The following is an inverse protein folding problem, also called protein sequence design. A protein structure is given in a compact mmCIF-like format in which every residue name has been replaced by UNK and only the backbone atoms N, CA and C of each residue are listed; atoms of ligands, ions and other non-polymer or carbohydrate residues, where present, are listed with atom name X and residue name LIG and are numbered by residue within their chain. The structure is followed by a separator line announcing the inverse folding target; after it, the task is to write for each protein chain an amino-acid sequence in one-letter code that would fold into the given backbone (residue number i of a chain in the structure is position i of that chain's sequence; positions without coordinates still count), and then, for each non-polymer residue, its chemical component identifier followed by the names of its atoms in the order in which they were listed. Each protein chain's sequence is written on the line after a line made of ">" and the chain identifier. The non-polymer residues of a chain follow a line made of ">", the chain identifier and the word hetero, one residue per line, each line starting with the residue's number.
data_IF_859070980756
#
_entry.id   IF_859070980756
#
_cell.length_a   1.000
_cell.length_b   1.000
_cell.length_c   1.000
_cell.angle_alpha   90.00
_cell.angle_beta   90.00
_cell.angle_gamma   90.00
#
_symmetry.space_group_name_H-M   'P 1'
#
loop_
_entity.id
_entity.type
_entity.pdbx_description
1 polymer ?
#
# COMPACT_ATOMS: atom_id res chain seq x y z
N UNK A 1 -1.24 3.86 -13.24
CA UNK A 1 -2.81 3.88 -13.45
C UNK A 1 -3.01 5.02 -14.92
N UNK A 2 -4.09 4.81 -15.66
CA UNK A 2 -4.17 5.84 -16.46
C UNK A 2 -5.75 5.66 -16.43
N UNK A 3 -6.50 6.91 -17.47
CA UNK A 3 -8.12 6.61 -17.55
C UNK A 3 -8.19 5.56 -18.51
N UNK A 4 -9.60 4.90 -18.28
CA UNK A 4 -9.65 3.69 -18.69
C UNK A 4 -9.20 2.58 -18.37
N UNK A 5 -8.68 2.46 -17.14
CA UNK A 5 -7.90 1.55 -16.44
C UNK A 5 -8.81 0.88 -14.88
N UNK A 6 -8.73 0.00 -14.27
CA UNK A 6 -9.21 -0.85 -13.52
C UNK A 6 -8.01 -1.38 -12.45
N UNK A 7 -8.13 -0.81 -11.14
CA UNK A 7 -7.59 -1.29 -9.72
C UNK A 7 -8.45 -2.28 -9.69
N UNK A 8 -7.99 -3.38 -8.83
CA UNK A 8 -8.44 -4.22 -8.00
C UNK A 8 -7.93 -3.95 -6.53
N UNK A 9 -8.76 -3.83 -5.54
CA UNK A 9 -8.38 -3.61 -4.26
C UNK A 9 -10.08 -4.87 -3.58
N UNK A 10 -9.61 -4.50 -1.74
CA UNK A 10 -10.63 -5.04 -1.16
C UNK A 10 -11.38 -3.87 -0.65
N UNK A 11 -12.70 -4.26 -0.83
CA UNK A 11 -13.55 -3.52 -0.31
C UNK A 11 -13.89 -2.31 0.52
N UNK A 12 -12.74 -2.82 1.49
CA UNK A 12 -12.45 -1.90 3.08
C UNK A 12 -11.14 -1.36 2.70
N UNK A 13 -10.39 -1.19 1.89
CA UNK A 13 -9.20 -0.66 1.13
C UNK A 13 -8.93 0.81 1.37
N UNK A 14 -8.13 1.61 2.05
CA UNK A 14 -8.15 2.81 2.65
C UNK A 14 -8.02 3.84 0.91
N UNK A 15 -7.31 2.91 0.16
CA UNK A 15 -7.08 3.76 -1.20
C UNK A 15 -8.58 4.25 -1.80
N UNK A 16 -9.93 3.25 -1.73
CA UNK A 16 -10.77 3.90 -1.77
C UNK A 16 -11.67 4.25 -1.02
N UNK A 17 -11.89 4.43 -0.06
CA UNK A 17 -12.53 4.36 1.20
C UNK A 17 -12.16 6.03 1.91
N UNK A 18 -11.09 5.94 1.71
CA UNK A 18 -10.68 7.59 2.98
C UNK A 18 -9.60 8.28 2.09
N UNK A 19 -10.08 7.88 0.20
CA UNK A 19 -8.73 9.54 -0.47
C UNK A 19 -9.94 10.22 -1.07
N UNK A 20 -11.08 10.33 -0.60
CA UNK A 20 -12.00 11.21 -1.16
C UNK A 20 -12.02 11.06 -2.91
N UNK A 21 -12.20 9.59 -3.19
CA UNK A 21 -12.18 8.99 -4.41
C UNK A 21 -11.07 9.10 -5.36
N UNK A 22 -10.28 10.07 -4.97
CA UNK A 22 -8.66 10.23 -5.13
C UNK A 22 -8.47 9.32 -6.08
N UNK A 23 -8.28 7.85 -6.08
CA UNK A 23 -8.15 7.15 -7.18
C UNK A 23 -8.83 7.19 -8.31
N UNK A 24 -9.88 7.44 -8.54
CA UNK A 24 -10.94 8.21 -9.43
C UNK A 24 -10.55 9.05 -10.10
N UNK A 25 -10.92 10.46 -8.97
CA UNK A 25 -10.04 11.95 -8.98
C UNK A 25 -9.02 12.02 -10.14
N UNK A 26 -7.77 11.56 -9.48
CA UNK A 26 -6.86 11.86 -9.88
C UNK A 26 -6.31 10.71 -11.35
N UNK A 27 -6.60 9.83 -10.86
CA UNK A 27 -5.86 8.55 -12.49
C UNK A 27 -7.22 8.65 -13.30
N UNK A 28 -8.32 8.78 -12.85
CA UNK A 28 -9.71 7.99 -13.96
C UNK A 28 -9.83 7.03 -13.95
N UNK A 29 -9.58 6.36 -13.20
CA UNK A 29 -9.41 4.49 -12.90
C UNK A 29 -10.95 3.92 -11.86
N UNK A 30 -11.45 3.11 -12.45
CA UNK A 30 -12.52 2.33 -11.70
C UNK A 30 -11.97 1.30 -11.09
N UNK A 31 -12.57 1.00 -10.14
CA UNK A 31 -12.23 -0.05 -8.96
C UNK A 31 -13.09 -0.84 -8.73
N UNK A 32 -12.51 -1.95 -8.98
CA UNK A 32 -13.36 -3.45 -8.61
C UNK A 32 -12.90 -4.12 -7.13
N UNK A 33 -13.63 -3.80 -6.62
CA UNK A 33 -13.81 -3.95 -5.40
C UNK A 33 -13.74 -5.70 -4.76
N UNK A 34 -13.12 -6.48 -3.75
CA UNK A 34 -13.14 -7.75 -3.86
C UNK A 34 -14.09 -7.59 -1.96
N UNK A 35 -14.09 -8.70 -1.85
CA UNK A 35 -14.55 -9.20 -0.86
C UNK A 35 -13.74 -10.25 -0.40
N UNK A 36 -12.36 -9.79 0.71
CA UNK A 36 -11.40 -10.55 1.26
C UNK A 36 -11.83 -10.47 2.94
N UNK A 37 -11.36 -11.71 3.28
CA UNK A 37 -11.30 -11.65 4.99
C UNK A 37 -10.64 -10.39 5.51
N UNK A 38 -11.24 -10.12 6.35
CA UNK A 38 -10.58 -8.91 7.05
C UNK A 38 -9.71 -8.01 6.28
N UNK A 39 -10.07 -7.88 4.95
CA UNK A 39 -9.43 -6.73 4.15
C UNK A 39 -8.47 -6.91 3.42
N UNK A 40 -8.29 -8.29 3.64
CA UNK A 40 -7.53 -9.00 3.18
C UNK A 40 -7.68 -10.19 1.66
N UNK A 41 -6.92 -9.73 0.31
CA UNK A 41 -7.87 -10.62 -0.82
C UNK A 41 -7.32 -11.17 -0.91
N UNK A 42 -7.06 -12.71 -2.02
CA UNK A 42 -6.45 -13.49 -1.83
C UNK A 42 -6.17 -13.16 -3.32
N UNK A 43 -4.87 -14.02 -3.79
CA UNK A 43 -3.87 -14.97 -5.27
C UNK A 43 -5.46 -15.24 -6.37
N UNK A 44 -6.34 -16.28 -5.73
CA UNK A 44 -7.35 -16.46 -6.30
C UNK A 44 -8.81 -15.36 -6.61
N UNK A 45 -8.96 -14.88 -5.91
CA UNK A 45 -9.84 -13.44 -5.78
C UNK A 45 -8.89 -12.33 -6.93
N UNK A 46 -8.04 -12.50 -7.23
CA UNK A 46 -7.54 -11.46 -7.91
C UNK A 46 -7.58 -11.73 -9.25
N UNK A 47 -6.78 -13.28 -9.45
CA UNK A 47 -6.97 -13.85 -10.85
C UNK A 47 -8.42 -13.80 -11.34
N UNK A 48 -9.38 -14.20 -10.57
CA UNK A 48 -10.69 -14.27 -10.83
C UNK A 48 -11.40 -12.74 -11.34
N UNK A 49 -10.94 -11.90 -10.69
CA UNK A 49 -11.00 -10.21 -10.85
C UNK A 49 -10.83 -9.38 -12.14
N UNK A 50 -9.91 -10.14 -12.97
CA UNK A 50 -9.06 -9.30 -14.13
C UNK A 50 -9.82 -9.71 -14.86
N UNK A 51 -10.23 -8.49 -15.50
CA UNK A 51 -10.78 -8.39 -16.96
C UNK A 51 -9.94 -9.03 -18.34
N UNK A 52 -10.58 -10.15 -19.32
CA UNK A 52 -10.02 -10.11 -20.15
C UNK A 52 -9.79 -8.97 -21.11
N UNK A 53 -8.80 -9.04 -21.40
CA UNK A 53 -7.84 -7.90 -22.02
C UNK A 53 -8.54 -7.62 -23.83
N UNK A 54 -8.77 -8.78 -24.25
CA UNK A 54 -9.21 -8.65 -25.80
C UNK A 54 -10.48 -8.04 -25.56
N UNK A 55 -11.80 -8.47 -24.51
CA UNK A 55 -12.98 -7.54 -23.97
C UNK A 55 -13.05 -6.32 -23.95
N UNK A 56 -12.98 -5.55 -25.30
CA UNK A 56 -13.27 -3.78 -25.15
C UNK A 56 -14.09 -3.31 -24.57
N UNK A 57 -15.44 -4.01 -24.03
CA UNK A 57 -16.31 -3.37 -23.41
C UNK A 57 -15.79 -3.30 -21.96
N UNK A 58 -14.62 -3.54 -21.49
CA UNK A 58 -14.17 -3.57 -20.16
C UNK A 58 -13.70 -2.93 -19.48
N UNK A 59 -13.08 -2.44 -18.48
CA UNK A 59 -11.91 -1.63 -18.70
C UNK A 59 -10.70 -2.30 -18.42
N UNK A 60 -9.61 -1.77 -19.23
CA UNK A 60 -8.36 -2.77 -18.61
C UNK A 60 -7.94 -2.81 -17.18
N UNK A 61 -7.76 -4.34 -16.45
CA UNK A 61 -7.08 -4.22 -15.63
C UNK A 61 -5.62 -4.10 -15.43
N UNK A 62 -5.30 -3.05 -14.49
CA UNK A 62 -3.24 -2.74 -14.68
C UNK A 62 -2.80 -2.66 -13.30
N UNK A 63 -3.45 -2.45 -12.24
CA UNK A 63 -3.11 -2.11 -10.53
C UNK A 63 -3.81 -3.69 -9.61
N UNK A 64 -3.44 -4.19 -8.79
CA UNK A 64 -3.59 -4.67 -7.58
C UNK A 64 -3.24 -4.12 -6.35
N UNK A 65 -3.81 -3.42 -5.83
CA UNK A 65 -3.64 -2.23 -4.28
C UNK A 65 -3.70 -3.55 -3.02
N UNK A 66 -3.04 -3.82 -2.55
CA UNK A 66 -3.20 -4.41 -1.02
C UNK A 66 -2.89 -3.47 0.26
N UNK A 67 -3.84 -3.78 1.58
CA UNK A 67 -2.97 -2.77 2.33
C UNK A 67 -2.58 -3.57 3.87
N UNK A 68 -1.22 -3.51 4.47
CA UNK A 68 -0.70 -4.03 5.45
C UNK A 68 -0.08 -3.00 6.43
N UNK A 69 -0.72 -3.11 8.33
CA UNK A 69 -1.99 -3.64 8.42
C UNK A 69 -3.12 -3.17 7.89
N UNK A 70 -4.46 -4.34 7.75
CA UNK A 70 -5.40 -4.04 7.67
C UNK A 70 -6.02 -2.76 8.30
N UNK A 71 -6.81 -1.77 8.22
CA UNK A 71 -7.29 -0.82 8.86
C UNK A 71 -8.49 -1.18 9.85
N UNK A 72 -9.60 -1.23 8.36
CA UNK A 72 -10.87 -2.06 8.88
C UNK A 72 -11.02 -3.38 9.38
N UNK A 73 -9.88 -4.44 8.58
CA UNK A 73 -9.56 -5.65 9.27
C UNK A 73 -9.33 -5.44 10.59
N UNK A 74 -9.15 -4.65 11.17
CA UNK A 74 -8.88 -4.99 12.95
C UNK A 74 -7.34 -4.98 13.04
N UNK A 75 -6.14 -4.63 12.19
CA UNK A 75 -4.65 -4.57 11.98
C UNK A 75 -4.80 -6.12 11.90
N UNK A 76 -5.17 -6.62 10.81
CA UNK A 76 -4.97 -8.16 10.33
C UNK A 76 -3.52 -7.98 9.22
N UNK A 77 -2.41 -8.86 9.77
CA UNK A 77 -1.42 -8.64 9.11
C UNK A 77 -1.35 -10.02 7.98
N UNK A 78 -0.90 -9.70 6.31
CA UNK A 78 -1.10 -10.85 5.52
C UNK A 78 0.18 -11.69 6.05
N UNK A 79 -0.21 -13.16 5.66
CA UNK A 79 0.82 -14.11 5.41
C UNK A 79 1.88 -13.54 3.98
N UNK A 80 3.12 -13.33 4.25
CA UNK A 80 4.52 -12.88 2.92
C UNK A 80 3.52 -14.06 2.23
N UNK A 81 3.28 -15.10 2.25
CA UNK A 81 3.28 -16.19 1.04
C UNK A 81 2.35 -15.94 -0.13
N UNK A 82 1.14 -15.29 0.74
CA UNK A 82 -0.01 -14.92 -0.31
C UNK A 82 0.50 -13.54 -1.08
N UNK A 83 1.09 -12.59 -0.89
CA UNK A 83 1.81 -11.16 -1.49
C UNK A 83 2.62 -11.68 -2.27
N UNK A 84 3.61 -13.37 -2.11
CA UNK A 84 4.27 -13.55 -3.53
C UNK A 84 2.92 -14.32 -4.41
N UNK A 85 2.05 -15.48 -3.61
CA UNK A 85 0.97 -15.96 -4.99
C UNK A 85 0.44 -14.65 -5.73
N UNK A 86 -0.12 -13.31 -4.80
CA UNK A 86 -0.51 -12.21 -5.69
C UNK A 86 0.45 -11.97 -7.04
N UNK A 87 1.62 -11.50 -6.34
CA UNK A 87 2.98 -11.16 -7.34
C UNK A 87 2.81 -11.91 -8.68
N UNK A 88 2.89 -13.17 -8.22
CA UNK A 88 2.39 -14.46 -9.42
C UNK A 88 1.66 -13.85 -10.45
N UNK A 89 0.55 -13.75 -10.03
CA UNK A 89 -0.75 -13.41 -10.38
C UNK A 89 -0.80 -12.30 -11.34
N UNK A 90 0.06 -10.96 -10.55
CA UNK A 90 0.05 -9.75 -11.68
C UNK A 90 1.40 -9.86 -12.56
N UNK A 91 2.53 -10.97 -12.54
CA UNK A 91 3.53 -10.92 -13.14
C UNK A 91 2.98 -12.22 -14.19
N UNK A 92 1.68 -12.74 -14.54
CA UNK A 92 1.13 -13.71 -15.37
C UNK A 92 0.45 -12.75 -16.09
N UNK A 93 0.05 -11.80 -15.89
CA UNK A 93 -1.43 -10.86 -16.55
C UNK A 93 -0.45 -9.09 -16.74
N UNK A 94 0.52 -9.35 -16.82
CA UNK A 94 1.34 -7.87 -16.69
C UNK A 94 0.68 -6.76 -15.79
N UNK A 95 0.40 -6.86 -14.46
CA UNK A 95 -0.14 -5.80 -13.84
C UNK A 95 0.74 -5.67 -13.11
N UNK A 96 0.99 -4.26 -12.22
CA UNK A 96 1.58 -3.81 -11.34
C UNK A 96 0.98 -3.97 -9.72
N UNK A 97 1.32 -4.07 -8.89
CA UNK A 97 1.49 -4.53 -7.55
C UNK A 97 1.55 -3.36 -6.47
N UNK A 98 1.11 -2.82 -5.75
CA UNK A 98 1.35 -1.70 -5.03
C UNK A 98 0.53 -2.42 -2.89
N UNK A 99 2.10 -1.93 -2.61
CA UNK A 99 1.41 -1.92 -1.15
C UNK A 99 0.95 -0.59 -0.36
N UNK A 100 -0.34 -0.47 0.06
CA UNK A 100 -0.26 0.68 1.31
C UNK A 100 0.10 0.01 2.85
N UNK A 101 1.58 0.53 2.53
CA UNK A 101 2.07 0.48 3.74
C UNK A 101 2.16 1.29 4.96
N UNK A 102 0.77 1.84 4.95
CA UNK A 102 0.61 2.83 6.00
C UNK A 102 1.01 2.41 7.85
N UNK A 103 0.85 1.50 8.15
CA UNK A 103 1.07 0.11 9.24
C UNK A 103 1.68 -0.97 9.05
N UNK A 104 3.05 -0.49 8.38
CA UNK A 104 3.96 -1.93 7.67
C UNK A 104 4.72 -2.22 9.50
N UNK A 105 5.41 -0.99 9.76
CA UNK A 105 6.03 -1.51 10.85
C UNK A 105 5.62 -2.18 11.94
N UNK A 106 4.21 -1.89 12.08
CA UNK A 106 3.56 -3.20 12.90
C UNK A 106 3.00 -4.69 12.35
N UNK A 107 3.19 -4.40 11.26
CA UNK A 107 3.01 -5.87 10.55
C UNK A 107 4.58 -6.55 10.74
N UNK A 108 5.59 -5.38 10.40
CA UNK A 108 6.89 -6.33 10.50
C UNK A 108 7.25 -6.74 11.69
N UNK A 109 7.19 -5.82 12.90
CA UNK A 109 7.07 -6.33 14.25
C UNK A 109 6.52 -7.61 15.05
N UNK A 110 4.87 -7.54 14.25
CA UNK A 110 4.47 -9.10 14.59
C UNK A 110 4.86 -9.93 13.29
N UNK A 111 4.67 -10.53 12.49
CA UNK A 111 5.52 -11.35 11.57
C UNK A 111 7.54 -11.23 11.61
N UNK A 112 8.04 -10.91 12.26
CA UNK A 112 9.33 -10.83 12.04
C UNK A 112 9.72 -11.14 10.36
N UNK A 113 9.25 -10.43 9.81
CA UNK A 113 9.16 -10.63 8.08
C UNK A 113 10.39 -9.79 7.62
N UNK A 114 11.00 -10.02 6.34
CA UNK A 114 12.59 -9.02 6.20
C UNK A 114 12.01 -8.31 5.37
N UNK A 115 12.17 -6.66 5.59
CA UNK A 115 11.47 -5.41 4.98
C UNK A 115 12.10 -5.71 3.26
N UNK A 116 13.33 -5.93 3.44
CA UNK A 116 13.90 -5.84 2.06
C UNK A 116 13.43 -6.77 1.37
N UNK A 117 12.44 -8.01 1.79
CA UNK A 117 11.76 -9.20 0.93
C UNK A 117 10.59 -7.91 0.41
N UNK A 118 9.66 -7.26 0.68
CA UNK A 118 8.46 -6.79 0.51
C UNK A 118 9.04 -6.05 -1.30
N UNK A 119 10.00 -5.24 -0.71
CA UNK A 119 10.67 -4.30 -2.12
C UNK A 119 11.18 -5.76 -3.19
N UNK A 120 11.16 -6.79 -2.71
CA UNK A 120 11.09 -7.98 -4.07
C UNK A 120 9.67 -7.97 -4.89
N UNK A 121 8.74 -7.57 -4.11
CA UNK A 121 7.68 -8.14 -4.42
C UNK A 121 6.60 -7.17 -4.89
N UNK A 122 6.70 -6.07 -4.38
CA UNK A 122 5.74 -4.49 -5.24
C UNK A 122 6.48 -4.07 -5.54
N UNK A 123 5.61 -3.31 -6.53
CA UNK A 123 6.36 -2.43 -7.67
C UNK A 123 6.31 -1.08 -6.91
N UNK A 124 5.55 -0.73 -6.06
CA UNK A 124 5.69 0.06 -4.85
C UNK A 124 4.81 0.00 -4.17
N UNK A 125 5.35 0.72 -2.97
CA UNK A 125 5.30 1.07 -1.49
C UNK A 125 4.96 2.01 -1.04
N UNK A 126 3.87 2.65 -0.71
CA UNK A 126 3.76 3.75 0.64
C UNK A 126 3.77 3.62 1.86
N UNK A 127 4.70 4.07 2.59
CA UNK A 127 5.24 3.80 4.13
C UNK A 127 4.99 5.31 4.71
N UNK A 128 3.98 4.93 5.95
CA UNK A 128 3.67 6.63 6.48
C UNK A 128 4.55 6.51 7.80
N UNK A 129 5.24 7.61 8.33
CA UNK A 129 5.74 7.86 9.28
C UNK A 129 5.37 8.74 10.40
N UNK A 130 3.94 9.32 10.28
CA UNK A 130 3.13 9.83 10.94
C UNK A 130 2.57 9.13 11.75
N UNK A 131 2.57 7.68 12.12
CA UNK A 131 1.67 6.82 12.64
C UNK A 131 2.44 6.51 14.11
N UNK A 132 2.07 4.54 14.03
CA UNK A 132 2.74 4.47 15.54
C UNK A 132 4.22 5.03 15.90
N UNK A 133 4.91 4.90 14.50
CA UNK A 133 6.74 5.30 14.66
C UNK A 133 6.40 6.61 15.24
N UNK A 134 5.77 7.48 15.15
CA UNK A 134 6.06 8.79 16.23
C UNK A 134 6.32 10.14 15.31
N UNK A 135 6.76 9.98 14.10
CA UNK A 135 7.37 11.15 13.85
C UNK A 135 6.06 12.30 13.45
N UNK A 136 6.33 13.53 12.77
CA UNK A 136 5.48 14.46 12.87
C UNK A 136 4.53 14.22 11.77
N UNK A 137 4.73 14.51 10.85
CA UNK A 137 4.62 14.22 9.62
C UNK A 137 5.48 13.22 8.65
N UNK A 138 4.41 13.25 7.02
CA UNK A 138 5.20 12.20 6.29
C UNK A 138 4.55 10.85 6.19
N UNK A 139 4.88 10.59 4.54
CA UNK A 139 4.77 9.35 4.39
C UNK A 139 5.61 9.18 3.00
N UNK A 140 6.17 8.21 2.65
CA UNK A 140 7.55 8.12 1.56
C UNK A 140 7.17 6.41 0.80
N UNK A 141 7.15 7.09 -0.32
CA UNK A 141 6.60 5.87 -1.66
C UNK A 141 8.41 5.62 -2.02
N UNK A 142 8.28 4.12 -2.05
CA UNK A 142 9.26 3.41 -2.11
C UNK A 142 9.28 2.93 -3.72
N UNK A 143 10.27 2.63 -4.73
CA UNK A 143 9.56 2.33 -5.47
C UNK A 143 11.00 2.07 -6.34
N UNK A 144 11.02 1.68 -7.82
CA UNK A 144 12.30 1.82 -8.80
C UNK A 144 13.00 3.14 -8.86
N UNK A 145 13.96 3.74 -9.72
CA UNK A 145 14.47 4.87 -10.00
C UNK A 145 13.49 5.71 -10.87
N UNK A 146 12.65 4.65 -12.04
CA UNK A 146 12.07 5.14 -13.07
C UNK A 146 11.06 5.92 -11.99
N UNK A 147 10.46 4.87 -11.78
CA UNK A 147 9.10 5.26 -11.15
C UNK A 147 8.84 6.70 -10.01
N UNK A 148 9.84 6.75 -9.41
CA UNK A 148 10.67 7.59 -8.57
C UNK A 148 10.64 9.27 -8.85
N UNK A 149 11.15 8.74 -10.16
CA UNK A 149 11.41 9.59 -11.06
C UNK A 149 10.05 10.72 -11.82
N UNK A 150 9.19 10.01 -12.31
CA UNK A 150 7.89 10.40 -12.56
C UNK A 150 7.14 10.66 -11.26
N UNK A 151 7.42 10.08 -9.74
CA UNK A 151 6.52 10.37 -8.77
C UNK A 151 6.91 12.07 -8.48
N UNK A 152 7.82 12.11 -8.31
CA UNK A 152 8.84 13.39 -8.06
C UNK A 152 7.61 14.35 -8.91
N UNK A 153 7.55 14.69 -10.27
CA UNK A 153 6.51 15.73 -10.90
C UNK A 153 5.19 15.55 -10.55
N UNK A 154 4.52 14.20 -10.15
CA UNK A 154 3.31 14.07 -9.85
C UNK A 154 2.95 14.75 -8.15
N UNK A 155 4.14 14.31 -7.43
CA UNK A 155 4.20 15.35 -5.93
C UNK A 155 4.11 17.08 -6.51
N UNK A 156 4.56 17.38 -7.28
CA UNK A 156 4.89 18.99 -7.57
C UNK A 156 3.78 19.34 -7.84
N UNK A 157 2.91 18.35 -8.88
CA UNK A 157 1.64 18.82 -9.51
C UNK A 157 1.01 19.03 -8.41
N UNK A 158 0.57 18.12 -7.30
CA UNK A 158 -0.16 17.87 -6.15
C UNK A 158 -0.08 18.81 -4.82
N UNK A 159 1.12 19.70 -5.29
CA UNK A 159 1.33 20.22 -4.01
C UNK A 159 2.27 19.81 -3.08
N UNK A 160 2.88 18.66 -3.30
CA UNK A 160 3.03 18.17 -2.42
C UNK A 160 4.94 17.88 -1.94
N UNK A 161 5.26 19.04 -3.15
CA UNK A 161 6.88 19.38 -3.08
C UNK A 161 7.05 20.81 -1.83
N UNK A 162 7.34 20.45 -0.63
CA UNK A 162 7.68 21.23 0.42
C UNK A 162 8.93 21.70 0.56
N UNK A 163 9.45 22.70 0.24
CA UNK A 163 11.17 23.06 0.78
C UNK A 163 10.89 23.03 2.01
N UNK A 164 12.48 23.28 2.34
CA UNK A 164 13.32 23.00 3.74
C UNK A 164 12.33 22.45 4.35
N UNK A 165 12.31 20.76 3.64
CA UNK A 165 11.39 19.79 4.44
C UNK A 165 12.49 19.17 5.72
N UNK A 166 13.96 19.15 5.40
CA UNK A 166 14.82 18.96 6.41
C UNK A 166 14.51 18.67 7.67
N UNK A 167 14.41 19.37 8.19
CA UNK A 167 13.34 19.39 9.66
C UNK A 167 12.72 18.26 9.55
N UNK A 168 11.39 18.03 9.03
CA UNK A 168 10.45 16.86 9.03
C UNK A 168 11.30 15.55 8.85
N UNK A 169 12.04 15.66 7.86
CA UNK A 169 12.70 14.29 7.42
C UNK A 169 14.50 13.84 8.37
N UNK A 170 14.43 14.60 9.35
CA UNK A 170 15.50 14.56 10.86
C UNK A 170 14.59 13.69 11.29
N UNK A 171 13.01 14.37 12.05
CA UNK A 171 12.71 13.58 12.88
C UNK A 171 12.06 11.86 11.83
N UNK A 172 11.41 11.74 11.18
CA UNK A 172 11.27 10.76 10.23
C UNK A 172 12.58 9.80 10.24
N UNK A 173 13.74 10.25 10.45
CA UNK A 173 15.21 9.37 10.08
C UNK A 173 15.02 9.10 11.69
N UNK A 174 14.88 9.85 12.63
CA UNK A 174 15.14 9.72 14.11
C UNK A 174 13.81 8.14 14.33
N UNK A 175 12.74 8.95 14.21
CA UNK A 175 11.53 8.13 13.82
C UNK A 175 11.89 6.03 13.64
N UNK A 176 12.60 6.25 12.37
CA UNK A 176 13.27 5.00 12.54
C UNK A 176 14.18 4.57 12.79
N UNK A 177 15.26 5.20 13.31
CA UNK A 177 16.04 4.95 13.93
C UNK A 177 15.81 4.20 15.22
N UNK A 178 14.99 4.71 15.84
CA UNK A 178 14.73 4.65 17.58
C UNK A 178 12.99 4.29 17.59
N UNK A 179 12.10 3.93 16.98
CA UNK A 179 10.88 3.77 17.18
C UNK A 179 9.96 2.41 17.30
N UNK A 180 10.89 2.11 15.90
CA UNK A 180 10.09 0.05 15.18
C UNK A 180 9.84 -0.61 16.66
N UNK A 181 11.33 -1.07 17.14
CA UNK A 181 11.26 -1.67 18.24
C UNK A 181 9.88 -1.85 19.53
N UNK A 182 9.95 -0.57 19.72
CA UNK A 182 8.89 0.06 20.31
C UNK A 182 7.50 0.19 20.15
N UNK A 183 6.92 -0.26 18.86
CA UNK A 183 5.50 -0.42 18.69
C UNK A 183 5.50 -1.79 19.69
N UNK A 184 6.28 -2.95 19.24
CA UNK A 184 6.43 -4.58 20.37
C UNK A 184 5.28 -3.76 21.49
N UNK A 185 5.81 -2.57 22.51
CA UNK A 185 4.88 -2.56 23.35
C UNK A 185 3.25 -2.23 23.58
N UNK A 186 2.84 -1.08 22.52
CA UNK A 186 1.87 -0.86 21.65
C UNK A 186 0.71 -1.57 21.40
N UNK A 187 1.75 -3.16 21.00
CA UNK A 187 0.47 -4.38 20.19
C UNK A 187 0.59 -4.96 21.56
N UNK A 188 1.52 -5.29 22.63
CA UNK A 188 0.86 -5.66 24.18
C UNK A 188 0.25 -4.72 24.89
N UNK A 189 0.04 -4.08 25.13
CA UNK A 189 -0.92 -2.81 25.36
C UNK A 189 -2.21 -2.72 25.05
N UNK A 190 -2.29 -3.24 23.46
CA UNK A 190 -3.58 -3.28 23.27
C UNK A 190 -4.14 -4.49 23.17
N UNK A 191 -3.69 -5.86 23.47
CA UNK A 191 -3.62 -7.12 23.66
C UNK A 191 -4.35 -7.10 25.12
N UNK A 192 -3.69 -6.07 26.27
CA UNK A 192 -4.63 -5.89 27.71
C UNK A 192 -5.49 -5.35 28.01
N UNK A 193 -5.69 -4.63 26.87
CA UNK A 193 -6.92 -3.86 26.87
C UNK A 193 -7.92 -4.16 25.90
N UNK A 194 -7.80 -5.08 25.17
CA UNK A 194 -8.87 -5.61 24.27
C UNK A 194 -9.27 -7.24 25.14
#
# INVERSE_FOLDING_TARGET
>A
TQPGEQLIADKWAHVYNYEGGGASFNSGVSCCLLDGNRGMITAEQVAGAINDPEFYHSPLTSLVCVENTTNKGGGACYDFEEFKKIRKVCDDNNLKFHLDGARIWNALVVTNDIPQDYGKVFDTISVCLSKGLGAPIGSVLISDKATIHKALRIRKILGGGMRQVGYLAAAGIYALDNNIERLSDDHRRAKEIG
#
